data_IF_959008602381
#
_entry.id   IF_959008602381
#
_cell.length_a   1.000
_cell.length_b   1.000
_cell.length_c   1.000
_cell.angle_alpha   90.00
_cell.angle_beta   90.00
_cell.angle_gamma   90.00
#
_symmetry.space_group_name_H-M   'P 1'
#
loop_
_entity.id
_entity.type
_entity.pdbx_description
1 polymer ?
#
# COMPACT_ATOMS: atom_id res chain seq x y z
N UNK A 1 40.49 10.62 -5.12
CA UNK A 1 39.88 10.16 -4.48
C UNK A 1 39.38 8.76 -4.98
N UNK A 2 39.86 7.75 -4.67
CA UNK A 2 39.93 6.39 -4.88
C UNK A 2 38.34 6.24 -4.16
N UNK A 3 36.93 5.50 -5.01
CA UNK A 3 36.11 5.09 -4.32
C UNK A 3 36.38 3.80 -3.44
N UNK A 4 35.88 4.42 -1.94
CA UNK A 4 36.13 2.90 -0.88
C UNK A 4 35.74 1.33 -1.85
N UNK A 5 36.34 0.35 -1.77
CA UNK A 5 35.65 -1.03 -1.92
C UNK A 5 34.39 -1.10 -1.45
N UNK A 6 33.52 -1.42 -1.59
CA UNK A 6 31.82 -2.03 -0.76
C UNK A 6 32.42 -3.54 -0.82
N UNK A 7 32.45 -3.69 0.38
CA UNK A 7 32.47 -5.18 0.88
C UNK A 7 30.81 -5.52 1.25
N UNK A 8 30.43 -6.51 0.60
CA UNK A 8 29.00 -6.85 0.99
C UNK A 8 29.62 -7.55 2.68
N UNK A 9 28.50 -7.28 4.01
CA UNK A 9 28.51 -7.67 4.91
C UNK A 9 28.02 -9.04 5.12
N UNK A 10 27.57 -9.69 5.91
CA UNK A 10 26.71 -11.33 6.59
C UNK A 10 25.32 -10.56 6.12
N UNK A 11 24.96 -11.55 5.56
CA UNK A 11 23.21 -11.85 4.79
C UNK A 11 22.91 -11.19 5.91
N UNK A 12 22.19 -9.95 5.98
CA UNK A 12 20.98 -10.08 6.60
C UNK A 12 20.10 -10.37 6.84
N UNK A 13 19.17 -11.07 7.85
CA UNK A 13 17.91 -11.65 7.78
C UNK A 13 17.17 -11.07 8.73
N UNK A 14 15.97 -11.04 8.25
CA UNK A 14 14.62 -10.29 8.57
C UNK A 14 14.19 -11.24 10.05
N UNK A 15 14.09 -10.42 10.96
CA UNK A 15 13.87 -11.11 12.68
C UNK A 15 12.54 -12.40 12.23
N UNK A 16 12.86 -13.64 12.80
CA UNK A 16 12.34 -14.37 13.56
C UNK A 16 10.71 -14.09 14.85
N UNK A 17 9.52 -14.11 14.37
CA UNK A 17 9.08 -14.12 15.87
C UNK A 17 8.59 -15.56 16.21
N UNK A 18 7.76 -14.94 17.31
CA UNK A 18 7.68 -16.28 18.62
C UNK A 18 6.41 -15.74 17.82
N UNK A 19 5.69 -17.11 17.20
CA UNK A 19 4.02 -17.34 16.95
C UNK A 19 3.32 -17.75 18.20
N UNK A 20 1.90 -17.25 18.70
CA UNK A 20 1.45 -17.74 19.68
C UNK A 20 -0.56 -17.52 19.29
N UNK A 21 -1.00 -18.28 19.33
CA UNK A 21 -2.33 -18.24 19.49
C UNK A 21 -3.24 -17.94 20.77
N UNK A 22 -4.20 -16.89 20.88
CA UNK A 22 -4.79 -16.73 22.41
C UNK A 22 -6.37 -17.54 22.40
N UNK A 23 -6.45 -17.57 23.50
CA UNK A 23 -7.92 -18.35 23.93
C UNK A 23 -8.93 -17.83 23.15
N UNK A 24 -8.84 -16.39 22.52
CA UNK A 24 -10.08 -15.81 21.68
C UNK A 24 -10.07 -16.09 20.66
N UNK A 25 -8.61 -17.23 19.60
CA UNK A 25 -8.52 -17.25 18.71
C UNK A 25 -7.41 -16.22 18.24
N UNK A 26 -7.21 -15.26 18.82
CA UNK A 26 -6.60 -13.88 17.78
C UNK A 26 -4.92 -15.01 17.62
N UNK A 27 -4.32 -15.03 16.39
CA UNK A 27 -2.90 -15.22 15.94
C UNK A 27 -1.88 -14.13 16.55
N UNK A 28 -0.78 -14.19 17.16
CA UNK A 28 0.13 -13.16 17.76
C UNK A 28 1.45 -13.72 17.07
N UNK A 29 2.19 -12.29 16.50
CA UNK A 29 3.38 -12.33 15.86
C UNK A 29 4.25 -11.25 16.92
N UNK A 30 5.21 -12.01 17.86
CA UNK A 30 5.83 -11.14 18.75
C UNK A 30 7.07 -11.49 18.06
N UNK A 31 7.61 -10.52 18.08
CA UNK A 31 9.41 -10.02 17.50
C UNK A 31 10.33 -9.40 18.67
N UNK A 32 10.84 -9.96 19.50
CA UNK A 32 11.52 -9.72 20.59
C UNK A 32 12.83 -9.42 19.73
N UNK A 33 12.93 -7.71 19.79
CA UNK A 33 14.00 -6.95 19.59
C UNK A 33 14.40 -5.80 20.64
N UNK A 34 15.76 -6.76 21.29
CA UNK A 34 16.46 -5.89 22.42
C UNK A 34 16.97 -4.44 21.67
N UNK A 35 16.87 -3.92 23.01
CA UNK A 35 17.19 -2.17 22.27
C UNK A 35 16.43 -1.54 21.95
N UNK A 36 14.91 -1.75 21.30
CA UNK A 36 14.34 -0.94 21.02
C UNK A 36 13.47 -0.52 21.80
N UNK A 37 13.42 0.48 22.25
CA UNK A 37 12.72 1.62 23.48
C UNK A 37 11.06 1.62 22.87
N UNK A 38 10.96 1.70 21.72
CA UNK A 38 9.43 2.13 21.51
C UNK A 38 9.32 0.53 20.06
N UNK A 39 7.73 0.23 21.26
CA UNK A 39 7.66 -0.90 20.70
C UNK A 39 6.11 -0.69 19.60
N UNK A 40 6.03 -1.36 18.62
CA UNK A 40 4.99 -1.14 17.81
C UNK A 40 4.13 -2.59 17.84
N UNK A 41 2.68 -2.29 17.82
CA UNK A 41 1.91 -3.10 17.61
C UNK A 41 1.04 -2.75 16.75
N UNK A 42 0.44 -3.91 15.71
CA UNK A 42 -0.76 -3.71 14.75
C UNK A 42 -1.55 -4.94 14.36
N UNK A 43 -2.54 -4.75 14.59
CA UNK A 43 -3.50 -5.83 14.28
C UNK A 43 -3.78 -5.51 12.85
N UNK A 44 -3.92 -6.89 12.04
CA UNK A 44 -4.33 -7.25 10.47
C UNK A 44 -5.43 -7.63 11.06
N UNK A 45 -6.85 -7.48 10.08
CA UNK A 45 -8.30 -8.23 10.05
C UNK A 45 -8.07 -7.99 8.52
N UNK A 46 -9.13 -9.11 8.19
CA UNK A 46 -9.43 -9.53 7.06
C UNK A 46 -10.75 -8.83 7.18
N UNK A 47 -11.04 -7.27 6.83
CA UNK A 47 -11.86 -6.52 6.77
C UNK A 47 -11.47 -5.61 4.95
N UNK A 48 -11.47 -5.89 3.89
CA UNK A 48 -11.31 -5.77 2.59
C UNK A 48 -12.76 -4.54 2.64
N UNK A 49 -12.34 -3.47 1.46
CA UNK A 49 -13.09 -2.42 1.16
C UNK A 49 -14.29 -3.06 0.41
N UNK A 50 -14.61 -4.17 -0.17
CA UNK A 50 -15.27 -4.80 -0.94
C UNK A 50 -16.08 -5.53 -0.03
N UNK A 51 -15.95 -5.22 1.50
CA UNK A 51 -17.02 -5.64 2.34
C UNK A 51 -18.00 -4.32 3.03
N UNK A 52 -17.62 -3.24 2.01
CA UNK A 52 -18.63 -1.92 3.00
C UNK A 52 -19.94 -2.32 1.52
N UNK A 53 -20.93 -1.35 2.58
CA UNK A 53 -22.33 -1.22 1.30
C UNK A 53 -21.99 -0.09 0.15
N UNK A 54 -22.57 -0.85 -0.84
CA UNK A 54 -22.05 0.53 -2.02
C UNK A 54 -22.29 1.85 -1.84
N UNK A 55 -23.38 1.74 -1.22
CA UNK A 55 -24.13 3.03 -1.15
C UNK A 55 -23.13 3.83 0.07
N UNK A 56 -21.89 3.13 0.93
CA UNK A 56 -21.77 3.77 2.47
C UNK A 56 -20.22 3.38 2.13
N UNK A 57 -19.73 3.83 1.01
CA UNK A 57 -18.27 3.34 0.63
C UNK A 57 -17.49 4.48 1.38
N UNK A 58 -16.57 4.04 2.47
CA UNK A 58 -15.55 5.20 2.70
C UNK A 58 -15.99 4.78 4.25
N UNK A 59 -17.52 4.26 4.87
CA UNK A 59 -17.45 3.46 6.21
C UNK A 59 -16.18 2.94 6.93
N UNK A 60 -15.68 2.51 6.65
CA UNK A 60 -14.55 1.65 6.99
C UNK A 60 -13.36 2.47 7.37
N UNK A 61 -12.93 4.01 6.66
CA UNK A 61 -12.18 4.46 6.43
C UNK A 61 -12.51 5.89 8.06
N UNK A 62 -13.93 6.12 7.84
CA UNK A 62 -14.33 6.58 8.77
C UNK A 62 -14.57 6.16 10.39
N UNK A 63 -15.10 4.60 10.39
CA UNK A 63 -14.90 4.01 11.13
C UNK A 63 -13.51 3.80 12.22
N UNK A 64 -12.79 3.86 11.17
CA UNK A 64 -11.39 3.73 11.75
C UNK A 64 -10.46 5.13 12.58
N UNK A 65 -11.08 6.14 12.32
CA UNK A 65 -10.65 7.40 12.67
C UNK A 65 -11.54 7.26 13.47
N UNK A 66 -13.16 7.00 14.02
CA UNK A 66 -13.32 7.17 15.14
C UNK A 66 -13.54 6.68 16.18
N UNK A 67 -12.71 5.57 16.14
CA UNK A 67 -12.54 4.28 16.78
C UNK A 67 -12.29 4.82 18.23
N UNK A 68 -11.07 5.79 18.39
CA UNK A 68 -10.34 5.76 19.45
C UNK A 68 -10.79 7.56 19.93
N UNK A 69 -12.02 8.10 19.29
CA UNK A 69 -12.31 9.03 20.13
C UNK A 69 -12.90 9.08 21.06
N UNK A 70 -13.48 7.77 22.01
CA UNK A 70 -14.29 7.28 22.86
C UNK A 70 -14.40 5.99 23.29
N UNK A 71 -14.58 5.19 24.02
CA UNK A 71 -15.36 4.17 24.17
C UNK A 71 -15.78 4.24 25.03
N UNK A 72 -17.40 3.04 25.40
CA UNK A 72 -18.50 3.06 26.16
C UNK A 72 -17.66 3.52 27.44
N UNK A 73 -16.31 2.47 28.37
CA UNK A 73 -15.95 3.12 29.32
C UNK A 73 -15.31 4.24 29.40
N UNK A 74 -14.32 4.82 28.66
CA UNK A 74 -13.89 6.29 28.16
C UNK A 74 -14.34 7.02 27.44
N UNK A 75 -15.48 7.69 27.55
CA UNK A 75 -16.03 8.32 26.26
C UNK A 75 -15.43 9.79 26.43
N UNK A 76 -16.42 10.68 25.49
CA UNK A 76 -15.57 12.16 24.73
C UNK A 76 -14.07 12.35 24.81
N UNK A 77 -13.31 11.44 23.96
CA UNK A 77 -11.76 11.77 23.92
C UNK A 77 -11.04 10.90 25.19
N UNK A 78 -11.84 10.69 26.08
CA UNK A 78 -11.02 10.10 27.60
C UNK A 78 -10.26 8.67 27.23
N UNK A 79 -10.63 7.83 25.97
CA UNK A 79 -9.77 6.58 25.95
C UNK A 79 -8.31 7.75 25.20
N UNK A 80 -8.27 8.11 24.68
CA UNK A 80 -7.10 8.93 23.81
C UNK A 80 -5.99 10.01 24.67
N UNK A 81 -7.10 10.84 25.99
CA UNK A 81 -5.98 11.15 26.80
C UNK A 81 -5.03 9.68 27.72
N UNK A 82 -6.41 8.89 27.20
CA UNK A 82 -5.35 7.71 28.32
C UNK A 82 -4.26 7.23 27.63
N UNK A 83 -4.15 7.19 26.02
CA UNK A 83 -3.41 5.98 25.71
C UNK A 83 -1.99 7.66 25.52
N UNK A 84 -2.79 9.05 25.00
CA UNK A 84 -1.49 10.09 24.92
C UNK A 84 -0.95 10.22 26.29
N UNK A 85 -1.18 9.75 27.31
CA UNK A 85 -0.65 9.81 28.71
C UNK A 85 0.48 8.87 29.19
N UNK A 86 0.56 7.94 28.16
CA UNK A 86 1.24 6.53 28.01
C UNK A 86 2.10 7.54 27.05
N UNK A 87 1.80 7.75 26.65
CA UNK A 87 2.88 8.31 25.32
C UNK A 87 2.83 7.21 24.05
N UNK A 88 1.48 6.52 24.02
CA UNK A 88 0.71 5.76 22.72
C UNK A 88 0.50 7.04 22.15
N UNK A 89 0.56 6.17 20.63
CA UNK A 89 -0.73 6.77 19.44
C UNK A 89 -1.26 5.42 18.69
N UNK A 90 -1.95 5.68 17.78
CA UNK A 90 -3.13 5.09 17.53
C UNK A 90 -3.22 5.29 15.85
N UNK A 91 -3.28 4.15 14.95
CA UNK A 91 -3.59 4.82 13.58
C UNK A 91 -4.25 3.40 12.98
N UNK A 92 -4.99 3.80 12.15
CA UNK A 92 -5.99 2.92 11.55
C UNK A 92 -5.89 2.88 10.25
N UNK A 93 -5.78 1.61 8.83
CA UNK A 93 -5.80 2.08 7.14
C UNK A 93 -6.50 0.69 7.11
N UNK A 94 -7.78 1.18 5.96
CA UNK A 94 -8.37 0.57 5.29
C UNK A 94 -8.34 0.06 4.10
N UNK A 95 -7.49 -0.96 3.36
CA UNK A 95 -6.79 -1.14 1.95
C UNK A 95 -7.88 -2.30 1.59
N UNK A 96 -7.67 -2.24 0.48
CA UNK A 96 -8.60 -2.85 -0.55
C UNK A 96 -8.86 -4.10 -0.23
N UNK A 97 -8.19 -5.10 1.13
CA UNK A 97 -8.03 -6.37 1.33
C UNK A 97 -8.16 -7.13 2.25
N UNK A 98 -7.61 -5.92 3.25
CA UNK A 98 -7.55 -5.89 4.79
C UNK A 98 -7.48 -4.65 5.45
N UNK A 99 -7.88 -4.69 6.35
CA UNK A 99 -7.33 -3.47 7.72
C UNK A 99 -6.68 -4.06 8.63
N UNK A 100 -6.20 -2.67 8.72
CA UNK A 100 -4.92 -2.38 10.05
C UNK A 100 -5.21 -1.40 11.04
N UNK A 101 -5.52 -1.62 12.40
CA UNK A 101 -5.56 -0.60 13.68
C UNK A 101 -4.31 -1.00 14.71
N UNK A 102 -3.34 0.31 14.74
CA UNK A 102 -2.25 0.09 15.41
C UNK A 102 -1.40 0.77 15.90
N UNK A 103 -0.64 0.69 16.49
CA UNK A 103 0.16 2.06 17.43
C UNK A 103 1.54 1.82 17.89
N UNK A 104 2.17 2.89 18.59
CA UNK A 104 3.52 2.84 19.18
C UNK A 104 3.41 3.37 20.70
N UNK A 105 4.12 2.52 21.21
CA UNK A 105 4.13 3.21 22.58
C UNK A 105 6.11 2.77 23.11
N UNK A 106 6.02 3.87 24.28
CA UNK A 106 7.55 3.08 24.67
C UNK A 106 7.27 1.60 25.71
N UNK A 107 8.50 0.69 25.55
CA UNK A 107 8.15 -0.66 25.65
C UNK A 107 7.77 -0.96 26.91
N UNK A 108 8.27 -0.23 28.09
CA UNK A 108 8.12 0.04 29.35
C UNK A 108 6.44 0.44 29.44
N UNK A 109 6.13 0.56 28.65
CA UNK A 109 4.03 1.02 28.89
C UNK A 109 3.84 0.33 28.20
N UNK A 110 3.91 -0.82 27.48
CA UNK A 110 3.14 -1.80 27.06
C UNK A 110 1.59 -2.52 28.00
N UNK A 111 2.37 -2.86 28.51
CA UNK A 111 1.46 -3.32 30.04
C UNK A 111 0.24 -2.21 30.63
N UNK A 112 0.08 -1.23 30.33
CA UNK A 112 -0.46 0.01 30.47
C UNK A 112 -1.67 0.06 29.15
N UNK A 113 -0.60 0.37 27.60
CA UNK A 113 -0.95 0.60 26.67
C UNK A 113 -2.48 -0.70 26.08
N UNK A 114 -1.53 -1.80 26.25
CA UNK A 114 -2.36 -2.50 25.42
C UNK A 114 -3.74 -3.31 26.21
N UNK A 115 -4.57 -3.34 27.21
CA UNK A 115 -5.25 -3.10 28.06
C UNK A 115 -6.49 -1.47 27.45
N UNK A 116 -5.51 -0.82 27.47
CA UNK A 116 -6.51 0.26 26.33
C UNK A 116 -6.71 0.34 24.94
N UNK A 117 -5.72 -0.49 24.44
CA UNK A 117 -6.26 -0.76 22.93
C UNK A 117 -7.10 -2.46 23.06
N UNK A 118 -7.37 -3.14 24.04
CA UNK A 118 -8.33 -3.80 24.09
C UNK A 118 -9.81 -3.46 23.92
N UNK A 119 -9.76 -2.15 24.79
CA UNK A 119 -10.84 -1.77 24.77
C UNK A 119 -11.48 -0.83 23.79
N UNK A 120 -10.27 -0.24 23.18
CA UNK A 120 -10.81 0.30 21.84
C UNK A 120 -11.29 -0.69 20.72
N UNK A 121 -10.59 -1.76 20.64
CA UNK A 121 -10.68 -2.87 20.03
C UNK A 121 -12.59 -3.58 20.28
N UNK A 122 -12.62 -3.26 21.48
CA UNK A 122 -14.11 -4.23 22.14
C UNK A 122 -15.03 -3.19 22.89
N UNK A 123 -15.07 -2.62 22.66
CA UNK A 123 -16.41 -1.15 22.89
C UNK A 123 -16.07 0.11 22.44
N UNK A 124 -15.56 0.45 21.40
CA UNK A 124 -15.44 1.82 20.92
C UNK A 124 -17.32 2.65 20.69
N UNK A 125 -16.83 3.56 21.26
CA UNK A 125 -18.36 4.48 21.17
C UNK A 125 -18.92 4.65 20.09
N UNK A 126 -18.34 5.42 18.61
CA UNK A 126 -18.85 5.68 17.92
C UNK A 126 -19.84 6.97 18.03
N UNK A 127 -19.38 7.73 18.87
CA UNK A 127 -20.64 8.95 19.11
C UNK A 127 -21.04 9.55 18.06
N UNK A 128 -22.66 9.64 17.27
CA UNK A 128 -22.64 10.81 16.31
C UNK A 128 -22.42 11.75 16.18
N UNK A 129 -21.46 13.03 16.87
CA UNK A 129 -21.16 13.90 16.82
C UNK A 129 -19.44 13.79 15.91
N UNK A 130 -18.44 12.68 16.86
CA UNK A 130 -17.15 11.98 16.29
C UNK A 130 -17.17 11.38 14.63
N UNK A 131 -18.05 10.46 14.62
CA UNK A 131 -18.24 10.05 13.28
C UNK A 131 -18.75 11.59 12.15
N UNK A 132 -19.93 12.17 12.56
CA UNK A 132 -20.19 13.11 11.61
C UNK A 132 -19.04 14.02 11.53
N UNK A 133 -18.00 14.14 12.48
CA UNK A 133 -17.30 14.82 12.40
C UNK A 133 -15.78 14.81 11.47
N UNK A 134 -15.56 12.90 11.52
CA UNK A 134 -14.61 12.60 10.36
C UNK A 134 -15.19 12.17 9.15
N UNK A 135 -16.86 12.15 8.81
CA UNK A 135 -17.45 12.05 7.23
C UNK A 135 -17.29 13.68 6.73
N UNK A 136 -17.21 14.76 7.63
CA UNK A 136 -17.24 16.29 7.20
C UNK A 136 -15.48 16.12 6.78
N UNK A 137 -14.99 15.72 7.54
CA UNK A 137 -13.10 16.30 6.90
C UNK A 137 -12.93 15.48 5.79
N UNK A 138 -13.45 14.34 5.89
CA UNK A 138 -13.33 13.40 4.53
C UNK A 138 -13.95 13.91 3.42
N UNK A 139 -14.87 14.04 3.38
CA UNK A 139 -15.83 15.36 2.31
C UNK A 139 -14.78 16.38 1.84
N UNK A 140 -14.52 17.33 2.84
CA UNK A 140 -14.00 18.24 2.90
C UNK A 140 -12.21 17.91 2.06
N UNK A 141 -11.72 16.96 2.22
CA UNK A 141 -10.35 16.19 2.05
C UNK A 141 -10.80 15.87 0.47
N UNK A 142 -11.48 15.29 -0.07
CA UNK A 142 -11.82 14.37 -1.35
C UNK A 142 -11.12 15.92 -2.34
N UNK A 143 -11.96 17.19 -2.63
CA UNK A 143 -11.50 17.53 -3.72
C UNK A 143 -10.07 17.90 -3.72
N UNK A 144 -9.21 18.25 -2.77
CA UNK A 144 -7.63 18.25 -2.47
C UNK A 144 -6.96 17.10 -2.36
N UNK A 145 -7.75 15.53 -2.57
CA UNK A 145 -6.51 15.02 -3.24
C UNK A 145 -7.47 14.72 -4.79
N UNK A 146 -8.46 15.13 -5.30
CA UNK A 146 -8.24 14.75 -6.85
C UNK A 146 -7.41 16.03 -7.63
N UNK A 147 -7.06 17.42 -7.13
CA UNK A 147 -5.82 18.58 -7.11
C UNK A 147 -4.85 17.78 -6.92
N UNK A 148 -4.70 16.57 -6.34
CA UNK A 148 -2.71 16.29 -6.05
C UNK A 148 -2.88 15.79 -7.41
N UNK A 149 -2.19 16.00 -8.46
CA UNK A 149 -1.82 15.01 -9.99
C UNK A 149 -1.30 14.00 -9.61
N UNK A 150 -0.49 13.55 -8.62
CA UNK A 150 -0.11 11.64 -8.05
C UNK A 150 -1.29 11.44 -7.75
N UNK A 151 -2.33 11.59 -7.10
CA UNK A 151 -3.58 10.95 -6.47
C UNK A 151 -4.55 11.04 -7.89
N UNK A 152 -4.57 11.97 -8.17
CA UNK A 152 -5.88 11.94 -10.04
C UNK A 152 -5.19 10.58 -10.55
N UNK A 153 -3.84 10.58 -11.15
CA UNK A 153 -2.82 10.03 -11.76
C UNK A 153 -3.63 8.51 -11.36
N UNK A 154 -3.39 8.23 -10.37
CA UNK A 154 -3.56 6.84 -9.50
C UNK A 154 -5.00 6.52 -9.42
N UNK A 155 -5.86 7.44 -9.23
CA UNK A 155 -7.02 6.65 -9.43
C UNK A 155 -7.62 6.28 -10.48
N UNK A 156 -7.19 7.35 -11.26
CA UNK A 156 -7.09 7.69 -12.67
C UNK A 156 -7.00 5.85 -13.40
N UNK A 157 -5.68 5.54 -13.07
CA UNK A 157 -5.08 4.49 -13.70
C UNK A 157 -5.92 3.05 -12.93
N UNK A 158 -6.43 3.25 -11.72
CA UNK A 158 -6.68 1.97 -11.21
C UNK A 158 -8.18 1.97 -11.65
N UNK A 159 -8.80 3.00 -11.55
CA UNK A 159 -10.41 2.73 -12.21
C UNK A 159 -10.18 2.42 -13.93
N UNK A 160 -9.11 2.27 -14.77
CA UNK A 160 -8.87 2.14 -15.83
C UNK A 160 -8.40 0.41 -15.69
N UNK A 161 -8.06 -0.09 -14.59
CA UNK A 161 -7.35 -1.45 -14.59
C UNK A 161 -8.36 -2.25 -14.00
N UNK A 162 -9.35 -1.67 -13.13
CA UNK A 162 -10.64 -2.16 -12.24
C UNK A 162 -11.68 -2.19 -12.90
N UNK A 163 -12.08 -0.98 -13.84
CA UNK A 163 -13.72 -0.87 -13.69
C UNK A 163 -13.92 0.19 -13.18
N UNK A 164 -14.57 1.04 -13.08
CA UNK A 164 -14.98 1.92 -12.69
C UNK A 164 -16.65 1.51 -11.15
N UNK A 165 -16.72 0.34 -11.94
CA UNK A 165 -17.75 -0.43 -11.33
C UNK A 165 -17.39 -1.64 -10.20
N UNK A 166 -16.40 -1.63 -10.61
CA UNK A 166 -15.58 -2.17 -9.20
C UNK A 166 -14.93 -1.64 -8.10
N UNK A 167 -15.16 -2.02 -6.63
CA UNK A 167 -14.63 -1.68 -5.66
C UNK A 167 -13.26 -1.10 -5.49
N UNK A 168 -12.18 -1.60 -6.21
CA UNK A 168 -11.26 -1.23 -6.47
C UNK A 168 -10.76 -0.08 -7.24
N UNK A 169 -11.49 0.19 -8.33
CA UNK A 169 -11.33 1.20 -9.42
C UNK A 169 -12.26 2.40 -8.83
N UNK A 170 -12.70 2.28 -7.15
CA UNK A 170 -12.82 3.50 -6.46
C UNK A 170 -12.09 4.37 -5.54
N UNK A 171 -12.42 5.35 -5.00
CA UNK A 171 -11.73 5.92 -3.82
C UNK A 171 -12.08 5.22 -2.47
N UNK A 172 -10.96 4.74 -2.19
CA UNK A 172 -10.89 3.62 -0.85
C UNK A 172 -11.47 4.11 -0.04
N UNK A 173 -11.48 5.62 0.31
CA UNK A 173 -12.22 6.64 1.40
C UNK A 173 -13.47 7.22 0.87
N UNK A 174 -13.90 6.06 0.16
CA UNK A 174 -15.58 6.66 -0.70
C UNK A 174 -15.60 8.16 -1.21
N UNK A 175 -16.50 7.83 -2.60
CA UNK A 175 -17.06 9.63 -2.61
C UNK A 175 -18.17 10.80 -1.61
N UNK A 176 -17.65 11.89 -2.03
CA UNK A 176 -18.97 13.00 -0.97
C UNK A 176 -20.19 12.37 -0.62
N UNK A 177 -21.04 11.97 -2.01
CA UNK A 177 -22.04 11.26 -1.81
C UNK A 177 -22.16 10.33 -0.94
N UNK A 178 -20.93 8.59 -0.92
CA UNK A 178 -21.10 7.76 -0.06
C UNK A 178 -20.72 7.82 1.64
N UNK A 179 -20.03 9.45 1.33
CA UNK A 179 -19.58 9.47 2.64
C UNK A 179 -20.89 10.42 3.80
N UNK A 180 -21.47 11.47 2.80
CA UNK A 180 -22.67 11.87 3.35
C UNK A 180 -23.41 10.78 3.82
N UNK A 181 -23.89 9.57 3.69
CA UNK A 181 -24.42 8.76 3.43
C UNK A 181 -23.92 7.97 5.17
N UNK A 182 -23.32 8.05 5.61
CA UNK A 182 -22.18 7.20 6.62
C UNK A 182 -22.87 8.06 7.91
N UNK A 183 -23.30 6.93 8.91
CA UNK A 183 -23.69 7.39 10.28
C UNK A 183 -23.26 6.37 11.32
N UNK A 184 -23.06 6.74 12.42
CA UNK A 184 -22.72 6.29 13.76
C UNK A 184 -23.26 4.55 13.91
N UNK A 185 -24.50 4.54 13.26
CA UNK A 185 -24.80 3.26 13.18
C UNK A 185 -23.93 2.20 12.32
N UNK A 186 -23.57 2.71 11.36
CA UNK A 186 -23.12 2.24 10.05
C UNK A 186 -22.00 1.84 10.85
N UNK A 187 -20.72 2.88 10.90
CA UNK A 187 -19.50 2.38 11.61
C UNK A 187 -19.69 1.06 12.59
N UNK A 188 -20.63 1.48 13.43
CA UNK A 188 -21.04 0.28 14.98
C UNK A 188 -20.88 -1.10 13.99
N UNK A 189 -21.99 -0.90 13.19
CA UNK A 189 -22.18 -1.95 11.99
C UNK A 189 -21.04 -2.95 11.40
N UNK A 190 -20.02 -1.96 11.08
CA UNK A 190 -18.83 -2.70 9.98
C UNK A 190 -17.91 -3.06 10.78
N UNK A 191 -17.93 -2.26 12.08
CA UNK A 191 -17.28 -2.73 13.36
C UNK A 191 -17.09 -4.20 13.77
N UNK A 192 -18.75 -4.13 14.59
CA UNK A 192 -18.81 -5.49 14.72
C UNK A 192 -19.28 -6.68 13.69
N UNK A 193 -19.09 -5.98 12.16
CA UNK A 193 -19.44 -7.07 11.77
C UNK A 193 -17.71 -7.20 11.11
N UNK A 194 -16.52 -6.95 11.08
CA UNK A 194 -15.29 -7.26 10.62
C UNK A 194 -13.90 -7.14 11.28
N UNK A 195 -14.43 -6.93 13.24
CA UNK A 195 -13.28 -6.70 14.13
C UNK A 195 -13.74 -8.12 14.65
N UNK A 196 -13.00 -9.31 14.38
CA UNK A 196 -12.43 -10.32 15.63
C UNK A 196 -11.69 -10.62 15.53
N UNK A 197 -11.23 -11.26 16.82
CA UNK A 197 -9.96 -11.88 17.17
C UNK A 197 -9.99 -13.20 16.14
N UNK A 198 -11.01 -14.09 15.73
CA UNK A 198 -10.97 -14.69 15.05
C UNK A 198 -10.53 -14.61 13.68
N UNK A 199 -9.65 -14.87 13.03
CA UNK A 199 -8.86 -15.01 11.51
C UNK A 199 -7.82 -13.69 11.62
N UNK A 200 -7.83 -12.78 12.79
CA UNK A 200 -6.76 -11.68 12.63
C UNK A 200 -5.64 -12.00 13.38
N UNK A 201 -4.44 -10.47 12.72
CA UNK A 201 -3.01 -11.23 13.46
C UNK A 201 -2.44 -10.30 13.79
N UNK A 202 -2.47 -10.05 15.31
CA UNK A 202 -1.61 -9.45 16.05
C UNK A 202 -0.13 -8.84 15.72
N UNK A 203 0.56 -8.07 14.98
CA UNK A 203 1.94 -8.15 15.42
C UNK A 203 2.16 -7.38 16.82
N UNK A 204 3.69 -7.81 17.31
CA UNK A 204 4.01 -6.64 18.19
C UNK A 204 5.50 -6.74 17.80
N UNK A 205 6.41 -5.83 17.85
CA UNK A 205 8.00 -5.76 17.55
C UNK A 205 8.11 -4.42 19.04
N UNK A 206 9.26 -4.95 20.03
CA UNK A 206 10.00 -4.33 21.04
C UNK A 206 9.91 -4.94 22.15
N UNK A 207 11.16 -4.48 23.06
CA UNK A 207 11.68 -5.10 24.36
C UNK A 207 10.44 -5.55 25.13
N UNK A 208 10.75 -6.88 25.51
CA UNK A 208 9.82 -7.03 26.54
C UNK A 208 8.55 -6.94 26.26
N UNK A 209 7.80 -7.05 24.95
CA UNK A 209 6.29 -7.40 24.96
C UNK A 209 5.55 -8.46 25.60
N UNK A 210 5.97 -9.48 25.72
CA UNK A 210 5.78 -10.59 25.88
C UNK A 210 4.66 -10.92 27.00
N UNK A 211 4.87 -10.46 28.27
CA UNK A 211 3.67 -10.42 29.19
C UNK A 211 2.84 -9.61 29.18
N UNK A 212 2.83 -8.45 28.52
CA UNK A 212 1.55 -7.79 28.26
C UNK A 212 0.75 -8.11 27.22
N UNK A 213 0.93 -9.36 26.44
CA UNK A 213 0.00 -9.88 25.53
C UNK A 213 -0.95 -10.75 26.45
N UNK A 214 -1.43 -10.70 27.65
CA UNK A 214 -2.42 -11.58 27.82
C UNK A 214 -4.18 -10.21 28.60
N UNK A 215 -3.65 -9.66 28.04
CA UNK A 215 -4.55 -8.41 27.82
C UNK A 215 -5.89 -8.65 26.93
N UNK A 216 -5.15 -8.64 25.85
CA UNK A 216 -5.94 -9.37 24.23
C UNK A 216 -6.96 -10.24 24.77
N UNK A 217 -6.63 -11.36 25.48
CA UNK A 217 -7.33 -12.40 25.38
C UNK A 217 -8.97 -11.79 25.95
N UNK A 218 -9.29 -10.94 26.44
CA UNK A 218 -10.33 -10.11 26.88
C UNK A 218 -10.86 -9.73 25.28
N UNK A 219 -10.52 -9.52 24.60
CA UNK A 219 -11.13 -9.39 23.33
C UNK A 219 -11.75 -10.32 22.61
N UNK A 220 -13.20 -10.51 22.97
CA UNK A 220 -14.17 -11.27 22.08
C UNK A 220 -14.74 -10.97 21.16
N UNK A 221 -15.28 -11.59 20.66
CA UNK A 221 -16.13 -11.17 18.84
C UNK A 221 -16.79 -12.59 18.29
N UNK A 222 -17.84 -12.50 18.07
CA UNK A 222 -18.28 -13.53 16.88
C UNK A 222 -17.29 -13.55 15.66
N UNK A 223 -16.82 -14.88 15.46
CA UNK A 223 -15.99 -14.92 13.78
C UNK A 223 -16.81 -14.05 12.85
N UNK A 224 -15.62 -13.06 11.62
CA UNK A 224 -16.11 -12.46 10.93
C UNK A 224 -17.26 -13.04 9.11
N UNK A 225 -18.03 -12.41 9.06
CA UNK A 225 -18.70 -12.81 8.09
C UNK A 225 -17.32 -13.09 7.09
N UNK A 226 -17.63 -14.17 6.07
CA UNK A 226 -16.08 -14.07 5.29
C UNK A 226 -16.71 -13.14 3.50
N UNK A 227 -16.03 -12.82 3.82
CA UNK A 227 -15.74 -11.75 2.73
C UNK A 227 -15.23 -12.25 1.37
N UNK A 228 -16.08 -12.30 0.52
CA UNK A 228 -15.54 -12.83 -0.84
C UNK A 228 -15.23 -11.80 -1.47
N UNK A 229 -13.80 -11.49 -1.76
CA UNK A 229 -12.89 -10.78 -2.62
C UNK A 229 -13.34 -10.88 -4.01
N UNK A 230 -14.45 -9.68 -5.00
CA UNK A 230 -14.85 -10.15 -6.67
C UNK A 230 -13.44 -9.72 -7.31
N UNK A 231 -13.11 -10.78 -8.06
CA UNK A 231 -12.34 -10.37 -8.73
C UNK A 231 -12.48 -9.61 -9.66
N UNK A 232 -11.69 -8.36 -10.13
CA UNK A 232 -12.43 -7.47 -11.41
C UNK A 232 -12.22 -7.92 -12.81
N UNK A 233 -12.59 -7.96 -13.50
CA UNK A 233 -12.73 -8.32 -14.57
C UNK A 233 -11.52 -7.02 -15.71
N UNK A 234 -11.04 -8.50 -16.61
CA UNK A 234 -9.98 -7.46 -17.36
C UNK A 234 -10.57 -7.07 -18.82
N UNK A 235 -10.29 -5.52 -18.27
CA UNK A 235 -10.31 -4.26 -19.20
C UNK A 235 -8.96 -4.37 -20.81
N UNK A 236 -9.19 -4.02 -21.82
CA UNK A 236 -8.23 -3.54 -23.02
C UNK A 236 -7.59 -2.66 -22.22
N UNK A 237 -6.31 -2.18 -21.77
CA UNK A 237 -5.88 -0.69 -22.07
C UNK A 237 -6.20 0.09 -22.57
N UNK A 238 -6.38 1.70 -21.96
CA UNK A 238 -6.80 2.46 -22.53
C UNK A 238 -5.64 3.70 -21.93
N UNK A 239 -5.56 4.79 -22.73
CA UNK A 239 -5.08 6.20 -22.37
C UNK A 239 -5.95 7.02 -21.82
N UNK A 240 -5.68 7.59 -20.99
CA UNK A 240 -7.03 8.17 -19.90
C UNK A 240 -6.08 10.29 -19.56
N UNK A 241 -7.02 10.38 -19.70
CA UNK A 241 -6.63 12.16 -19.51
C UNK A 241 -7.46 12.65 -18.62
N UNK A 242 -7.01 12.77 -17.02
CA UNK A 242 -7.19 13.86 -15.98
C UNK A 242 -7.43 15.24 -16.58
N UNK A 243 -8.10 16.17 -17.14
CA UNK A 243 -7.78 17.41 -17.48
C UNK A 243 -7.39 18.42 -16.41
N UNK A 244 -6.46 19.22 -16.80
CA UNK A 244 -5.84 20.01 -15.89
C UNK A 244 -5.56 21.33 -16.39
N UNK A 245 -6.48 22.11 -16.88
CA UNK A 245 -6.31 23.28 -17.71
C UNK A 245 -5.46 24.10 -17.46
N UNK A 246 -4.59 24.59 -18.76
CA UNK A 246 -2.90 25.45 -18.94
C UNK A 246 -2.41 24.35 -17.55
N UNK A 247 -2.15 23.19 -17.44
CA UNK A 247 -1.05 22.69 -16.93
C UNK A 247 0.06 22.87 -17.39
N UNK A 248 1.65 23.75 -17.12
CA UNK A 248 3.04 23.53 -17.95
C UNK A 248 3.72 22.08 -17.46
N UNK A 249 3.26 21.00 -16.50
CA UNK A 249 3.70 19.60 -16.32
C UNK A 249 2.20 18.79 -15.97
N UNK A 250 2.53 17.51 -16.72
CA UNK A 250 1.92 16.44 -16.69
C UNK A 250 2.14 15.80 -16.02
N UNK A 251 1.84 15.03 -15.23
CA UNK A 251 2.11 13.62 -14.40
C UNK A 251 1.63 12.77 -14.95
N UNK A 252 2.15 11.60 -15.40
CA UNK A 252 2.28 10.51 -16.18
C UNK A 252 2.27 9.24 -15.11
N UNK A 253 1.31 8.05 -15.03
CA UNK A 253 1.50 7.04 -14.82
C UNK A 253 1.25 5.75 -15.75
N UNK A 254 1.86 4.56 -15.42
CA UNK A 254 1.37 3.69 -16.61
C UNK A 254 1.68 2.34 -15.58
N UNK A 255 0.67 1.07 -15.86
CA UNK A 255 0.75 0.06 -15.47
C UNK A 255 -0.38 -0.94 -15.70
N UNK A 256 0.10 -1.55 -14.61
CA UNK A 256 -0.71 -3.16 -15.26
C UNK A 256 -0.85 -4.43 -13.48
N UNK A 257 -2.25 -4.84 -13.81
CA UNK A 257 -2.34 -5.40 -12.54
C UNK A 257 -1.49 -6.79 -13.04
N UNK A 258 -1.42 -7.00 -11.92
CA UNK A 258 0.19 -8.56 -11.76
C UNK A 258 -0.09 -9.56 -10.61
N UNK A 259 1.03 -10.42 -10.81
CA UNK A 259 0.79 -11.24 -9.66
C UNK A 259 0.93 -10.76 -8.16
N UNK A 260 0.88 -12.03 -7.19
CA UNK A 260 1.06 -11.40 -5.86
C UNK A 260 2.72 -11.87 -5.72
N UNK A 261 3.35 -11.52 -4.50
CA UNK A 261 4.21 -12.68 -3.67
C UNK A 261 4.22 -14.29 -3.98
N UNK A 262 3.48 -14.57 -3.99
CA UNK A 262 3.17 -16.30 -4.06
C UNK A 262 3.20 -16.83 -5.25
N UNK A 263 3.65 -15.94 -6.51
CA UNK A 263 3.86 -16.51 -7.73
C UNK A 263 5.65 -16.92 -7.68
N UNK A 264 6.05 -17.84 -8.56
CA UNK A 264 7.39 -18.41 -8.02
C UNK A 264 8.34 -17.61 -8.76
N UNK A 265 8.35 -16.51 -9.36
CA UNK A 265 8.69 -15.56 -10.49
C UNK A 265 8.52 -14.06 -9.91
N UNK A 266 8.18 -14.27 -8.63
CA UNK A 266 8.14 -12.37 -7.56
C UNK A 266 9.47 -12.20 -7.26
N UNK A 267 10.62 -12.74 -7.28
CA UNK A 267 12.16 -12.47 -7.09
C UNK A 267 12.39 -12.01 -8.22
N UNK A 268 12.60 -12.42 -9.92
CA UNK A 268 12.84 -12.03 -10.75
C UNK A 268 11.91 -10.81 -11.48
N UNK A 269 10.78 -10.61 -10.39
CA UNK A 269 10.04 -9.00 -10.87
C UNK A 269 10.66 -8.47 -10.01
N UNK A 270 11.16 -8.60 -8.98
CA UNK A 270 11.11 -7.15 -8.07
C UNK A 270 12.84 -7.04 -9.44
N UNK A 271 13.55 -8.14 -9.02
CA UNK A 271 14.76 -7.53 -9.44
C UNK A 271 14.51 -6.48 -11.35
N UNK A 272 13.46 -7.31 -11.89
CA UNK A 272 13.27 -6.17 -13.23
C UNK A 272 12.81 -4.91 -13.19
N UNK A 273 11.92 -4.77 -11.95
CA UNK A 273 11.32 -3.61 -11.71
C UNK A 273 12.45 -2.99 -11.12
N UNK A 274 13.23 -3.03 -10.07
CA UNK A 274 14.42 -2.24 -10.29
C UNK A 274 15.10 -1.90 -11.44
N UNK A 275 15.89 -2.56 -11.93
CA UNK A 275 16.79 -2.29 -13.05
C UNK A 275 15.75 -1.05 -14.04
N UNK A 276 14.35 -1.66 -14.16
CA UNK A 276 13.53 -0.81 -15.50
C UNK A 276 13.54 0.44 -14.66
N UNK A 277 12.74 1.08 -13.13
CA UNK A 277 12.32 2.07 -13.27
C UNK A 277 12.84 2.11 -11.57
N UNK A 278 13.13 1.16 -10.51
CA UNK A 278 13.31 1.58 -9.27
C UNK A 278 14.51 1.96 -8.57
N UNK A 279 15.83 2.22 -9.51
CA UNK A 279 16.81 2.38 -9.02
C UNK A 279 16.82 3.83 -9.72
N UNK A 280 18.15 4.84 -9.55
CA UNK A 280 18.17 6.11 -9.58
C UNK A 280 18.60 6.09 -10.83
N UNK A 281 19.38 5.08 -11.30
CA UNK A 281 20.45 4.51 -12.60
C UNK A 281 19.41 3.71 -13.32
N UNK A 282 17.95 3.49 -13.14
CA UNK A 282 17.54 2.53 -14.34
C UNK A 282 17.49 2.60 -15.58
N UNK A 283 16.67 1.77 -16.53
CA UNK A 283 16.75 1.81 -17.91
C UNK A 283 16.19 3.32 -18.08
N UNK A 284 14.88 3.76 -17.43
CA UNK A 284 14.24 4.67 -17.67
C UNK A 284 14.52 5.80 -17.27
N UNK A 285 15.33 5.91 -16.09
CA UNK A 285 15.53 7.07 -15.44
C UNK A 285 16.90 7.65 -16.74
N UNK A 286 17.50 6.88 -17.05
CA UNK A 286 18.63 7.50 -18.22
C UNK A 286 18.74 7.67 -19.60
N UNK A 287 17.27 6.83 -19.93
CA UNK A 287 16.44 7.43 -21.14
C UNK A 287 15.94 9.04 -21.00
N UNK A 288 15.02 8.84 -19.79
CA UNK A 288 14.25 9.99 -19.75
C UNK A 288 14.41 11.37 -18.62
N UNK A 289 15.64 10.83 -17.80
CA UNK A 289 15.93 12.26 -17.14
C UNK A 289 17.60 12.46 -17.58
N UNK A 290 18.42 11.43 -18.07
CA UNK A 290 19.58 12.00 -18.37
C UNK A 290 20.11 12.13 -19.75
N UNK A 291 19.29 11.28 -20.25
CA UNK A 291 19.45 11.81 -22.15
C UNK A 291 18.57 12.90 -22.49
N UNK A 292 17.29 12.63 -22.22
CA UNK A 292 16.47 13.50 -22.76
C UNK A 292 16.25 14.87 -21.84
N UNK A 293 16.11 14.59 -20.62
CA UNK A 293 16.53 16.00 -19.78
C UNK A 293 14.80 16.31 -19.54
N UNK A 294 13.76 15.21 -19.62
CA UNK A 294 12.00 15.72 -19.42
C UNK A 294 11.89 15.64 -18.14
N UNK A 295 11.99 14.53 -17.35
CA UNK A 295 11.65 14.68 -15.78
C UNK A 295 13.07 15.02 -14.24
N UNK A 296 12.59 14.52 -13.45
CA UNK A 296 13.74 15.17 -12.04
C UNK A 296 13.70 13.51 -11.82
N UNK A 297 12.79 12.65 -11.81
CA UNK A 297 12.87 11.39 -12.40
C UNK A 297 11.93 10.53 -12.69
N UNK A 298 12.05 9.30 -13.30
CA UNK A 298 10.70 8.57 -12.81
C UNK A 298 10.85 7.15 -12.22
N UNK A 299 9.71 6.78 -11.56
CA UNK A 299 9.52 5.59 -10.37
C UNK A 299 8.98 4.68 -10.39
N UNK A 300 9.00 3.68 -9.93
CA UNK A 300 8.18 2.29 -9.65
C UNK A 300 8.43 1.27 -10.06
N UNK A 301 7.90 0.20 -10.07
CA UNK A 301 7.96 -1.08 -9.93
C UNK A 301 6.77 -2.25 -9.96
N UNK A 302 7.15 -3.16 -9.42
CA UNK A 302 5.92 -4.28 -8.50
C UNK A 302 5.42 -4.43 -7.10
N UNK A 303 4.21 -3.82 -6.92
CA UNK A 303 3.92 -3.33 -5.83
C UNK A 303 3.19 -4.91 -5.27
N UNK A 304 3.51 -5.85 -4.55
CA UNK A 304 2.70 -6.47 -3.96
C UNK A 304 1.63 -6.24 -3.56
N UNK A 305 0.29 -6.92 -3.91
CA UNK A 305 -0.91 -7.20 -2.61
C UNK A 305 -1.31 -8.72 -2.21
N UNK A 306 -2.28 -8.74 -1.60
CA UNK A 306 -2.41 -10.11 -0.73
C UNK A 306 -3.02 -10.77 -2.41
N UNK A 307 -3.60 -11.02 -2.90
CA UNK A 307 -4.29 -12.00 -4.32
C UNK A 307 -3.58 -11.37 -5.40
N UNK A 308 -3.44 -10.34 -5.90
CA UNK A 308 -2.37 -9.87 -7.38
C UNK A 308 -1.88 -8.64 -6.68
N UNK A 309 -1.29 -8.13 -7.42
CA UNK A 309 -0.19 -6.93 -7.01
C UNK A 309 -0.21 -5.85 -8.46
N UNK A 310 0.13 -5.25 -8.41
CA UNK A 310 0.55 -4.08 -9.59
C UNK A 310 1.96 -3.62 -10.22
N UNK A 311 2.12 -3.66 -11.34
CA UNK A 311 3.15 -2.64 -11.98
C UNK A 311 2.40 -1.67 -12.19
N UNK A 312 3.55 -0.39 -11.67
CA UNK A 312 3.44 1.00 -11.79
C UNK A 312 4.73 1.55 -12.24
N UNK A 313 4.65 2.77 -13.01
CA UNK A 313 6.10 3.50 -13.18
C UNK A 313 5.26 4.82 -13.52
N UNK A 314 6.23 5.95 -13.42
CA UNK A 314 5.44 7.03 -13.66
C UNK A 314 6.32 7.92 -13.09
N UNK A 315 5.93 9.55 -13.48
CA UNK A 315 6.49 10.74 -12.89
C UNK A 315 6.22 12.08 -13.72
N UNK A 316 6.41 12.96 -13.27
CA UNK A 316 6.02 14.35 -13.64
C UNK A 316 7.42 14.66 -14.98
N UNK A 317 6.63 15.17 -16.02
CA UNK A 317 7.31 15.77 -17.38
C UNK A 317 6.53 17.05 -17.37
N UNK A 318 7.45 17.94 -18.40
CA UNK A 318 6.47 19.06 -19.07
C UNK A 318 5.42 18.76 -20.02
N UNK A 319 4.79 19.85 -20.12
CA UNK A 319 3.54 19.14 -20.91
C UNK A 319 3.88 19.23 -22.39
N UNK A 320 4.55 19.87 -23.10
CA UNK A 320 5.19 19.85 -24.14
C UNK A 320 5.63 18.62 -24.68
N UNK A 321 6.35 17.98 -23.62
CA UNK A 321 7.36 16.83 -23.98
C UNK A 321 6.26 15.33 -23.20
N UNK A 322 5.22 15.67 -22.79
CA UNK A 322 4.62 14.40 -22.06
C UNK A 322 4.17 13.00 -23.10
N UNK A 323 3.67 13.49 -24.48
CA UNK A 323 3.43 12.46 -25.03
C UNK A 323 4.66 11.78 -26.21
N UNK A 324 5.70 12.30 -26.32
CA UNK A 324 7.15 11.32 -25.86
C UNK A 324 7.61 10.49 -24.88
N UNK A 325 7.33 11.34 -23.95
CA UNK A 325 7.71 10.68 -22.31
C UNK A 325 6.88 9.38 -22.35
N UNK A 326 5.33 9.26 -22.65
CA UNK A 326 4.50 8.06 -22.64
C UNK A 326 4.97 6.87 -23.79
N UNK A 327 5.21 7.82 -25.02
CA UNK A 327 5.94 6.71 -26.16
C UNK A 327 7.29 5.79 -25.17
N UNK A 328 8.14 6.60 -24.90
CA UNK A 328 9.30 6.38 -25.04
C UNK A 328 9.36 5.48 -23.32
N UNK A 329 8.30 5.50 -22.42
CA UNK A 329 7.75 4.48 -21.48
C UNK A 329 7.56 3.23 -21.89
N UNK A 330 6.45 3.41 -22.93
CA UNK A 330 5.61 2.08 -23.74
C UNK A 330 6.81 1.63 -24.32
N UNK A 331 8.15 1.94 -24.78
CA UNK A 331 8.91 1.31 -25.44
C UNK A 331 9.71 0.91 -24.80
N UNK A 332 10.63 1.59 -23.41
CA UNK A 332 11.24 0.94 -22.27
C UNK A 332 10.80 -0.20 -22.06
N UNK A 333 9.43 -0.30 -21.67
CA UNK A 333 8.58 -1.72 -21.36
C UNK A 333 8.52 -2.37 -22.31
N UNK A 334 9.09 -2.26 -23.58
CA UNK A 334 8.84 -3.56 -24.58
C UNK A 334 10.30 -4.45 -23.80
N UNK A 335 11.41 -3.86 -23.17
CA UNK A 335 12.30 -4.66 -22.77
C UNK A 335 13.11 -5.37 -24.25
N UNK A 336 13.39 -4.70 -25.39
CA UNK A 336 13.79 -5.09 -26.68
C UNK A 336 14.91 -5.64 -26.24
N UNK A 337 15.89 -5.33 -25.44
CA UNK A 337 17.23 -5.80 -25.30
C UNK A 337 17.02 -6.68 -23.62
N UNK A 338 17.82 -7.61 -23.60
CA UNK A 338 17.80 -8.43 -22.53
C UNK A 338 18.34 -7.66 -21.42
N UNK A 339 18.12 -7.69 -19.93
CA UNK A 339 19.16 -7.41 -18.98
C UNK A 339 20.60 -7.68 -19.08
N UNK A 340 21.61 -7.44 -19.12
CA UNK A 340 22.80 -7.25 -18.59
C UNK A 340 23.41 -7.90 -16.81
N UNK A 341 24.34 -9.22 -17.04
CA UNK A 341 24.91 -9.06 -15.58
C UNK A 341 24.83 -7.55 -14.83
N UNK A 342 25.24 -7.01 -15.41
CA UNK A 342 25.59 -5.65 -14.51
C UNK A 342 24.40 -4.73 -13.53
N UNK A 343 23.36 -4.76 -14.52
CA UNK A 343 21.92 -4.70 -14.64
C UNK A 343 21.12 -5.10 -12.98
N UNK A 344 21.43 -6.50 -13.10
CA UNK A 344 20.38 -7.48 -12.33
C UNK A 344 21.36 -7.44 -10.89
N UNK A 345 22.76 -7.70 -11.26
CA UNK A 345 23.88 -7.26 -10.01
C UNK A 345 23.63 -6.32 -9.13
N UNK A 346 23.52 -4.88 -9.91
CA UNK A 346 23.46 -3.53 -9.51
C UNK A 346 21.88 -3.54 -8.49
N UNK A 347 20.81 -4.02 -8.86
CA UNK A 347 19.33 -4.59 -8.24
C UNK A 347 19.47 -4.93 -7.55
N UNK A 348 20.12 -6.10 -7.37
CA UNK A 348 20.33 -7.10 -6.26
C UNK A 348 21.40 -6.77 -4.77
N UNK A 349 22.23 -6.25 -5.57
CA UNK A 349 23.00 -5.65 -4.42
C UNK A 349 22.33 -4.40 -3.59
N UNK A 350 21.62 -3.59 -4.36
CA UNK A 350 20.44 -2.80 -3.54
C UNK A 350 19.90 -3.39 -2.78
N UNK A 351 18.61 -4.27 -3.55
CA UNK A 351 17.48 -5.02 -2.84
C UNK A 351 18.23 -5.51 -1.32
N UNK A 352 19.05 -6.20 -1.76
CA UNK A 352 19.33 -6.91 -0.43
C UNK A 352 20.26 -6.16 0.36
N UNK A 353 21.12 -5.25 -0.06
CA UNK A 353 22.21 -4.19 0.76
C UNK A 353 21.16 -3.21 1.95
N UNK A 354 19.87 -2.83 1.17
CA UNK A 354 18.91 -1.94 2.01
C UNK A 354 18.41 -2.61 2.86
N UNK A 355 18.04 -3.81 2.86
CA UNK A 355 17.40 -4.75 3.44
C UNK A 355 17.79 -4.51 4.98
N UNK A 356 18.14 -3.98 5.78
CA UNK A 356 18.78 -4.22 7.25
C UNK A 356 18.50 -2.54 7.47
N UNK A 357 18.29 -1.67 6.47
CA UNK A 357 18.25 -0.25 6.74
C UNK A 357 16.56 -0.01 6.85
N UNK A 358 15.87 -0.46 5.60
CA UNK A 358 14.53 -0.95 5.46
C UNK A 358 13.58 -1.46 6.51
N UNK A 359 14.37 -2.19 7.50
CA UNK A 359 13.78 -3.07 8.58
C UNK A 359 14.37 -2.83 9.97
N UNK A 360 14.94 -1.38 10.78
CA UNK A 360 15.99 -1.05 11.23
C UNK A 360 14.73 -0.53 12.58
N UNK A 361 13.54 -0.30 12.33
CA UNK A 361 12.57 -0.25 13.56
C UNK A 361 12.19 -0.85 13.70
N UNK A 362 11.23 -0.88 14.94
CA UNK A 362 10.20 -2.11 15.58
C UNK A 362 9.10 -1.65 14.59
N UNK A 363 8.87 -0.27 13.89
CA UNK A 363 7.95 0.08 13.09
C UNK A 363 8.10 -0.92 11.57
N UNK A 364 9.26 -0.90 10.86
CA UNK A 364 9.72 -1.26 9.52
C UNK A 364 9.38 -2.66 9.62
N UNK A 365 9.78 -3.21 10.77
CA UNK A 365 9.39 -5.01 11.11
C UNK A 365 7.87 -4.99 11.27
N UNK A 366 7.08 -4.63 11.88
CA UNK A 366 5.86 -5.00 12.02
C UNK A 366 4.76 -4.43 10.52
N UNK A 367 5.40 -3.32 10.17
CA UNK A 367 4.84 -3.22 8.58
C UNK A 367 4.99 -3.98 7.36
N UNK A 368 6.36 -4.53 7.22
CA UNK A 368 6.50 -5.96 6.60
C UNK A 368 6.06 -6.95 7.11
N UNK A 369 5.75 -6.87 8.58
CA UNK A 369 5.11 -8.38 9.02
C UNK A 369 4.15 -8.54 8.37
N UNK A 370 3.30 -7.40 8.77
CA UNK A 370 1.58 -6.68 8.33
C UNK A 370 1.08 -7.54 7.11
N UNK A 371 2.03 -7.06 6.04
CA UNK A 371 1.70 -7.23 4.95
C UNK A 371 1.57 -8.71 4.21
N UNK A 372 2.99 -9.50 5.13
CA UNK A 372 2.72 -10.99 4.98
C UNK A 372 1.78 -11.94 5.88
N UNK A 373 1.13 -11.28 6.87
CA UNK A 373 -0.09 -11.73 7.56
C UNK A 373 -1.37 -11.50 6.10
N UNK A 374 -1.58 -10.67 6.06
CA UNK A 374 -2.34 -10.21 5.62
C UNK A 374 -2.42 -10.84 3.91
N UNK A 375 -1.27 -10.91 3.48
CA UNK A 375 -1.09 -12.27 2.48
C UNK A 375 -1.29 -13.61 2.85
N UNK A 376 -1.37 -13.81 4.25
CA UNK A 376 -1.27 -15.08 4.53
C UNK A 376 -0.30 -16.08 4.36
N UNK A 377 1.13 -15.53 4.04
CA UNK A 377 2.44 -15.46 4.32
C UNK A 377 3.10 -16.08 5.83
N UNK A 378 3.82 -16.71 5.86
CA UNK A 378 4.73 -17.33 6.74
C UNK A 378 5.92 -15.93 6.96
N UNK A 379 6.44 -16.26 8.38
CA UNK A 379 7.36 -15.29 8.36
C UNK A 379 8.81 -14.88 7.71
N UNK A 380 8.99 -16.64 7.60
CA UNK A 380 9.92 -16.62 6.74
C UNK A 380 9.98 -16.27 5.46
N UNK A 381 8.82 -16.13 5.32
CA UNK A 381 9.23 -15.19 3.23
C UNK A 381 10.41 -14.32 3.27
N UNK A 382 10.56 -13.69 4.16
CA UNK A 382 11.52 -12.70 3.52
C UNK A 382 12.71 -13.27 3.29
N UNK A 383 13.23 -14.12 4.34
CA UNK A 383 14.25 -14.75 4.28
C UNK A 383 15.06 -15.84 2.99
N UNK A 384 13.55 -16.57 2.46
CA UNK A 384 13.34 -16.93 1.66
C UNK A 384 13.01 -16.01 0.07
N UNK A 385 12.95 -14.97 -0.13
CA UNK A 385 12.92 -14.13 -0.72
C UNK A 385 14.05 -13.63 -1.14
N UNK A 386 14.39 -13.19 0.11
CA UNK A 386 16.19 -12.49 -0.13
C UNK A 386 17.27 -14.38 -0.78
N UNK A 387 16.97 -14.72 -0.28
CA UNK A 387 17.63 -16.26 -0.84
C UNK A 387 17.36 -16.41 -2.75
N UNK A 388 16.14 -15.99 -2.67
CA UNK A 388 15.51 -16.35 -4.04
C UNK A 388 16.37 -15.01 -4.65
N UNK A 389 16.07 -14.02 -4.56
CA UNK A 389 16.82 -12.74 -5.64
C UNK A 389 17.82 -13.28 -5.26
N UNK A 390 19.05 -13.93 -4.71
CA UNK A 390 20.19 -14.01 -4.61
C UNK A 390 20.54 -14.79 -5.79
N UNK A 391 19.55 -15.88 -6.24
CA UNK A 391 20.08 -16.70 -7.70
C UNK A 391 19.30 -16.34 -8.88
N UNK A 392 18.61 -15.33 -8.95
CA UNK A 392 18.09 -14.93 -9.79
C UNK A 392 18.87 -15.07 -10.96
N UNK A 393 19.10 -15.13 -12.46
CA UNK A 393 19.77 -14.87 -13.55
C UNK A 393 19.02 -13.83 -14.26
N UNK A 394 20.16 -13.08 -14.98
CA UNK A 394 19.28 -11.68 -16.03
C UNK A 394 18.34 -11.81 -16.96
N UNK A 395 18.84 -13.83 -17.53
CA UNK A 395 17.53 -14.45 -18.52
C UNK A 395 16.38 -14.65 -17.28
N UNK A 396 16.58 -15.13 -16.08
CA UNK A 396 15.20 -15.32 -15.67
C UNK A 396 14.16 -13.64 -15.19
N UNK A 397 14.78 -12.66 -15.19
CA UNK A 397 14.63 -11.80 -14.58
C UNK A 397 13.91 -10.75 -16.37
N UNK A 398 14.90 -11.50 -17.44
CA UNK A 398 14.12 -10.64 -18.21
C UNK A 398 12.81 -11.13 -18.77
N UNK A 399 12.82 -12.78 -18.70
CA UNK A 399 12.00 -13.76 -19.28
C UNK A 399 10.40 -13.41 -18.49
N UNK A 400 10.71 -13.09 -17.12
CA UNK A 400 9.73 -12.63 -16.33
C UNK A 400 9.09 -11.68 -16.78
N UNK A 401 9.98 -10.25 -16.96
CA UNK A 401 9.51 -9.19 -17.18
C UNK A 401 8.68 -9.38 -18.57
N UNK A 402 9.52 -9.51 -19.57
CA UNK A 402 8.19 -9.53 -20.48
C UNK A 402 7.27 -9.92 -20.65
N UNK A 403 7.08 -11.79 -19.99
CA UNK A 403 5.97 -12.14 -19.72
C UNK A 403 4.80 -11.29 -19.21
N UNK A 404 5.50 -10.37 -17.97
CA UNK A 404 4.43 -10.11 -17.23
C UNK A 404 3.89 -8.76 -17.56
N UNK A 405 4.91 -7.39 -18.06
CA UNK A 405 4.01 -6.57 -18.63
C UNK A 405 5.10 -6.17 -20.08
N UNK A 406 3.78 -6.49 -20.84
CA UNK A 406 3.68 -6.58 -22.53
C UNK A 406 3.10 -5.04 -23.01
N UNK A 407 3.94 -4.07 -23.42
CA UNK A 407 3.67 -2.93 -23.60
C UNK A 407 2.17 -2.62 -23.89
N UNK A 408 1.58 -3.57 -24.58
CA UNK A 408 0.11 -3.38 -25.28
C UNK A 408 -0.97 -3.92 -24.32
N UNK A 409 -0.46 -4.37 -22.90
CA UNK A 409 -0.63 -4.43 -21.93
C UNK A 409 -1.30 -3.65 -20.82
N UNK A 410 -0.45 -2.56 -20.68
CA UNK A 410 -0.37 -1.54 -20.12
C UNK A 410 -1.02 -0.35 -19.95
N UNK A 411 -2.73 -0.36 -19.10
CA UNK A 411 -3.57 0.86 -19.08
C UNK A 411 -1.72 2.40 -18.75
N UNK A 412 -2.30 3.37 -19.67
CA UNK A 412 -2.02 4.60 -19.21
C UNK A 412 -2.46 6.06 -18.74
N UNK A 413 -2.78 6.43 -17.46
CA UNK A 413 -3.20 7.38 -16.77
C UNK A 413 -1.89 8.50 -16.95
N UNK A 414 -2.89 10.04 -17.31
CA UNK A 414 -2.27 11.44 -17.64
C UNK A 414 -2.94 12.14 -16.59
N UNK A 415 -2.42 13.10 -15.90
CA UNK A 415 -3.25 14.85 -15.68
C UNK A 415 -2.17 15.89 -16.11
N UNK A 416 -3.16 16.52 -16.90
CA UNK A 416 -2.56 17.80 -17.53
C UNK A 416 -3.31 18.77 -18.25
N UNK A 417 -3.01 19.71 -19.13
CA UNK A 417 -3.79 19.63 -19.95
C UNK A 417 -4.67 19.19 -21.45
N UNK A 418 -5.39 18.69 -21.48
CA UNK A 418 -5.91 17.72 -22.39
C UNK A 418 -6.25 18.89 -23.27
N UNK A 419 -6.57 19.97 -23.84
CA UNK A 419 -6.06 20.50 -24.94
C UNK A 419 -4.98 20.71 -25.93
N UNK A 420 -3.50 20.38 -25.09
CA UNK A 420 -2.62 20.13 -25.43
C UNK A 420 -2.31 18.42 -25.83
N UNK A 421 -2.23 18.00 -24.84
CA UNK A 421 -2.12 16.36 -24.58
C UNK A 421 -2.69 15.33 -25.62
N UNK A 422 -4.74 16.05 -25.44
CA UNK A 422 -4.81 15.10 -26.54
C UNK A 422 -4.29 15.06 -28.51
N UNK A 423 -4.20 15.90 -28.74
CA UNK A 423 -3.61 16.41 -30.35
C UNK A 423 -2.09 15.87 -30.26
N UNK A 424 -1.69 15.45 -29.25
CA UNK A 424 0.29 15.55 -29.37
C UNK A 424 0.33 13.53 -28.89
N UNK A 425 -0.85 13.06 -28.34
CA UNK A 425 -1.05 11.51 -27.74
C UNK A 425 -1.15 10.68 -29.35
N UNK A 426 -2.06 11.66 -29.84
CA UNK A 426 -2.85 11.19 -31.21
C UNK A 426 -1.42 10.75 -31.85
N UNK A 427 -0.81 12.23 -32.34
CA UNK A 427 0.75 12.31 -32.62
C UNK A 427 1.39 11.34 -32.59
N UNK A 428 1.63 10.61 -31.94
CA UNK A 428 2.54 9.10 -31.11
C UNK A 428 1.76 8.56 -31.47
N UNK A 429 0.63 7.82 -31.81
CA UNK A 429 -0.43 6.96 -31.87
C UNK A 429 -0.95 6.58 -30.79
N UNK A 430 -1.09 7.24 -30.06
CA UNK A 430 -1.95 6.92 -28.40
C UNK A 430 -3.10 8.03 -28.87
N UNK A 431 -4.40 7.12 -28.82
CA UNK A 431 -5.68 7.07 -28.55
C UNK A 431 -5.82 7.87 -27.26
N UNK A 432 -6.50 8.90 -26.86
CA UNK A 432 -6.58 9.57 -25.21
C UNK A 432 -8.20 9.77 -25.40
N UNK A 433 -8.51 8.94 -23.91
CA UNK A 433 -9.84 9.30 -23.47
C UNK A 433 -10.13 10.74 -22.93
N UNK A 434 -10.22 11.63 -22.08
CA UNK A 434 -10.45 12.60 -21.27
C UNK A 434 -11.60 12.05 -20.44
N UNK A 435 -11.36 11.61 -19.00
CA UNK A 435 -12.16 11.53 -18.50
C UNK A 435 -12.20 12.31 -16.73
N UNK A 436 -13.63 12.32 -16.16
CA UNK A 436 -13.79 13.08 -15.28
C UNK A 436 -13.53 11.66 -13.96
N UNK A 437 -13.07 12.27 -12.73
CA UNK A 437 -12.94 11.41 -11.53
C UNK A 437 -14.29 11.74 -10.55
N UNK A 438 -14.82 12.57 -10.57
CA UNK A 438 -15.77 13.49 -9.62
C UNK A 438 -17.28 12.55 -10.48
N UNK A 439 -17.22 12.04 -11.54
CA UNK A 439 -19.04 11.36 -12.09
C UNK A 439 -18.19 9.69 -12.40
#
# INVERSE_FOLDING_TARGET
MTRPDVTMGEPWRFPTPAISQLGSGLTVWHFDLPGQHIATFELVVPAPLSGEPEDREGVATVALHAIDEGTLTHPDGGIGELLENQGATLHGTARQRYTTLGGQAPSRRLAEVLPLFTEVLSEPAFADRDVAHHVEAQVAGYDSKLASPSSAVRLALRRELFGADHRDGRPAAGTPDTLAAVTAPDAQQWHRTHFSPAGATLLVAGSGAQDSLAALERWTAPPPAPAAAKIAAAHPPRVVIVDQPDAVQATVVVGRRTVSRRDPRWAALRLAGQAVAGAFASRLNLELRERLGYTYGIGGGFAPGTDEGLFTVGGSVRTEVAADAVARLLEGLALREPFSDAEIDDARRYLIGVAPLANETSADIVAQASALAAAGLEPGFMNDHFAALAAVTPDDATAAFRDMVPPQSVGVAVMGDAAALVPALAAVGLAAEVVDLRG
#
